data_IF_263488276533
#
_entry.id   IF_263488276533
#
_cell.length_a   1.000
_cell.length_b   1.000
_cell.length_c   1.000
_cell.angle_alpha   90.00
_cell.angle_beta   90.00
_cell.angle_gamma   90.00
#
_symmetry.space_group_name_H-M   'P 1'
#
loop_
_entity.id
_entity.type
_entity.pdbx_description
1 polymer ?
#
# COMPACT_ATOMS: atom_id res chain seq x y z
N UNK A 1 2.89 1.46 -0.82
CA UNK A 1 3.55 1.73 -1.80
C UNK A 1 2.39 2.39 -2.67
N UNK A 2 1.45 3.32 -3.23
CA UNK A 2 1.03 3.86 -4.00
C UNK A 2 1.42 4.11 -5.60
N UNK A 3 0.94 3.24 -6.59
CA UNK A 3 1.44 3.51 -7.95
C UNK A 3 -0.05 3.96 -8.68
N UNK A 4 0.19 4.70 -9.88
CA UNK A 4 -1.08 5.33 -10.98
C UNK A 4 -1.68 3.62 -11.59
N UNK A 5 -0.79 2.77 -11.70
CA UNK A 5 -1.19 2.02 -12.57
C UNK A 5 -0.81 0.46 -12.11
N UNK A 6 -1.39 -0.36 -12.37
CA UNK A 6 -1.35 -1.85 -12.65
C UNK A 6 0.02 -2.27 -12.77
N UNK A 7 0.33 -1.92 -14.01
CA UNK A 7 1.65 -2.78 -14.55
C UNK A 7 2.79 -2.15 -13.92
N UNK A 8 2.58 -0.70 -12.99
CA UNK A 8 4.09 0.09 -12.16
C UNK A 8 4.15 -1.33 -10.79
N UNK A 9 2.73 -1.22 -10.21
CA UNK A 9 2.69 -2.04 -9.30
C UNK A 9 3.08 -4.10 -9.16
N UNK A 10 2.71 -4.32 -10.52
CA UNK A 10 3.52 -5.82 -10.87
C UNK A 10 4.70 -5.60 -10.96
N UNK A 11 5.91 -4.63 -11.68
CA UNK A 11 7.03 -4.52 -11.93
C UNK A 11 7.75 -4.21 -10.42
N UNK A 12 7.47 -3.20 -9.73
CA UNK A 12 7.53 -2.97 -8.20
C UNK A 12 7.73 -4.67 -7.59
N UNK A 13 6.55 -5.17 -7.55
CA UNK A 13 6.10 -6.82 -7.08
C UNK A 13 6.98 -7.53 -7.57
N UNK A 14 7.66 -7.54 -8.39
CA UNK A 14 8.57 -8.82 -8.87
C UNK A 14 9.63 -7.82 -8.66
N UNK A 15 10.23 -6.81 -7.99
CA UNK A 15 11.08 -6.79 -7.63
C UNK A 15 11.63 -6.54 -6.14
N UNK A 16 10.41 -6.75 -5.52
CA UNK A 16 10.35 -7.08 -4.03
C UNK A 16 10.97 -8.49 -3.80
N UNK A 17 10.05 -9.38 -5.16
CA UNK A 17 9.89 -11.12 -4.96
C UNK A 17 11.30 -11.38 -5.08
N UNK A 18 12.62 -10.89 -5.87
CA UNK A 18 13.55 -10.87 -6.35
C UNK A 18 14.43 -10.35 -5.35
N UNK A 19 13.82 -9.71 -4.25
CA UNK A 19 14.91 -9.61 -3.02
C UNK A 19 14.21 -10.06 -1.65
N UNK A 20 13.32 -11.12 -2.22
CA UNK A 20 12.16 -12.01 -1.04
C UNK A 20 11.78 -11.47 0.14
N UNK A 21 11.45 -9.67 -0.45
CA UNK A 21 10.55 -9.25 0.56
C UNK A 21 8.72 -9.58 0.76
N UNK A 22 8.64 -10.01 1.35
CA UNK A 22 6.77 -10.63 1.42
C UNK A 22 6.18 -8.86 0.89
N UNK A 23 4.76 -8.98 0.05
CA UNK A 23 4.20 -8.11 -0.03
C UNK A 23 2.95 -8.58 -0.67
N UNK A 24 2.32 -7.64 -0.48
CA UNK A 24 0.39 -7.55 -0.65
C UNK A 24 0.67 -7.14 -2.03
N UNK A 25 -0.54 -6.93 -2.98
CA UNK A 25 -0.87 -5.63 -4.37
C UNK A 25 -2.30 -5.96 -4.14
N UNK A 26 -2.66 -4.71 -4.58
CA UNK A 26 -4.31 -4.38 -4.51
C UNK A 26 -4.69 -3.52 -5.89
N UNK A 27 -5.26 -3.99 -6.42
CA UNK A 27 -5.47 -3.21 -7.96
C UNK A 27 -6.79 -2.91 -7.82
N UNK A 28 -7.33 -2.34 -6.92
CA UNK A 28 -9.17 -2.51 -6.86
C UNK A 28 -10.22 -3.28 -7.91
N UNK A 29 -9.84 -4.71 -7.90
CA UNK A 29 -10.35 -5.84 -8.42
C UNK A 29 -11.74 -6.22 -7.15
N UNK A 30 -11.28 -6.27 -6.39
CA UNK A 30 -12.01 -7.47 -4.91
C UNK A 30 -12.09 -6.58 -3.71
N UNK A 31 -13.18 -5.40 -3.33
CA UNK A 31 -13.23 -4.91 -2.41
C UNK A 31 -13.34 -5.11 -1.32
N UNK A 32 -13.32 -6.66 -0.84
CA UNK A 32 -13.77 -7.28 0.69
C UNK A 32 -12.15 -7.97 0.45
N UNK A 33 -11.93 -8.76 -0.24
CA UNK A 33 -10.36 -8.87 0.37
C UNK A 33 -9.60 -8.35 0.53
N UNK A 34 -9.66 -6.98 -0.70
CA UNK A 34 -8.71 -5.93 -0.30
C UNK A 34 -8.41 -5.29 1.11
N UNK A 35 -10.31 -5.00 1.84
CA UNK A 35 -10.08 -4.74 2.95
C UNK A 35 -9.39 -5.35 3.81
N UNK A 36 -9.40 -6.97 3.98
CA UNK A 36 -8.83 -7.59 4.78
C UNK A 36 -7.37 -7.60 4.57
N UNK A 37 -6.52 -7.54 3.64
CA UNK A 37 -5.31 -7.25 3.52
C UNK A 37 -5.09 -5.32 3.80
N UNK A 38 -5.89 -4.40 3.38
CA UNK A 38 -5.43 -3.21 4.12
C UNK A 38 -5.60 -2.97 5.62
N UNK A 39 -6.51 -3.67 6.70
CA UNK A 39 -6.61 -4.23 7.60
C UNK A 39 -5.26 -4.36 8.42
N UNK A 40 -4.54 -5.36 7.54
CA UNK A 40 -3.16 -6.15 8.00
C UNK A 40 -2.07 -5.46 7.55
N UNK A 41 -2.12 -4.15 6.88
CA UNK A 41 -1.39 -3.15 6.63
C UNK A 41 -0.37 -2.65 7.61
N UNK A 42 -0.66 -2.38 8.90
CA UNK A 42 -0.38 -1.67 9.64
C UNK A 42 0.71 -2.42 10.80
N UNK A 43 0.57 -3.61 10.33
CA UNK A 43 1.65 -4.92 11.08
C UNK A 43 2.78 -4.82 10.82
N UNK A 44 3.34 -5.39 12.11
CA UNK A 44 5.01 -4.90 11.96
C UNK A 44 6.08 -5.70 10.21
N UNK A 45 6.28 -5.05 10.03
CA UNK A 45 6.84 -6.02 8.50
C UNK A 45 5.77 -5.94 6.98
N UNK A 46 4.89 -5.28 7.42
CA UNK A 46 3.76 -5.58 6.25
C UNK A 46 4.46 -4.40 4.78
N UNK A 47 4.01 -5.13 3.97
CA UNK A 47 4.12 -4.22 2.61
C UNK A 47 2.99 -4.53 1.56
N UNK A 48 2.36 -3.54 1.49
CA UNK A 48 1.29 -2.99 0.95
C UNK A 48 1.61 -2.37 -0.13
N UNK A 49 1.29 -3.19 -1.36
CA UNK A 49 1.14 -2.28 -3.14
C UNK A 49 -0.28 -1.76 -3.51
N UNK A 50 -0.36 -0.11 -3.61
CA UNK A 50 -1.99 -0.11 -3.55
C UNK A 50 -1.94 0.95 -4.78
N UNK A 51 -2.65 -0.18 -5.93
CA UNK A 51 -2.77 0.86 -7.39
C UNK A 51 -4.03 2.03 -7.03
N UNK A 52 -3.52 2.95 -7.98
CA UNK A 52 -4.70 4.51 -7.59
C UNK A 52 -5.80 4.28 -6.31
N UNK A 53 -5.19 4.29 -5.35
CA UNK A 53 -5.80 4.27 -3.97
C UNK A 53 -6.77 3.22 -3.96
N UNK A 54 -6.22 1.87 -4.88
CA UNK A 54 -6.93 0.74 -3.53
C UNK A 54 -6.78 0.50 -2.06
N UNK A 55 -8.09 0.02 -1.79
CA UNK A 55 -8.22 -0.34 -0.55
C UNK A 55 -8.86 1.17 -0.04
N UNK A 56 -9.30 1.98 -0.34
CA UNK A 56 -9.37 3.29 0.06
C UNK A 56 -10.75 3.15 1.05
N UNK A 57 -11.15 3.74 1.81
CA UNK A 57 -12.25 3.86 3.02
C UNK A 57 -11.86 2.83 3.94
N UNK A 58 -10.80 2.11 3.72
CA UNK A 58 -10.38 1.09 5.06
C UNK A 58 -9.17 1.62 5.67
N UNK A 59 -9.56 1.55 7.27
CA UNK A 59 -8.70 1.88 8.18
C UNK A 59 -7.32 1.25 8.09
N UNK A 60 -6.19 1.86 8.34
CA UNK A 60 -4.88 0.95 9.22
C UNK A 60 -4.62 0.98 10.19
N UNK A 61 -4.79 0.30 11.31
CA UNK A 61 -4.50 -0.27 12.53
C UNK A 61 -3.40 -0.10 12.38
N UNK A 62 -2.47 0.54 13.46
CA UNK A 62 -1.27 -0.11 14.32
C UNK A 62 -0.95 -0.83 14.73
N UNK A 63 -0.35 -2.26 14.26
CA UNK A 63 -0.04 -3.59 15.25
C UNK A 63 0.57 -3.11 16.27
N UNK A 64 0.99 -4.15 17.49
CA UNK A 64 2.06 -3.75 18.63
C UNK A 64 3.60 -2.93 18.11
N UNK A 65 4.15 -2.55 18.71
CA UNK A 65 5.20 -1.88 18.63
C UNK A 65 5.45 -1.01 17.35
N UNK A 66 4.54 -1.10 16.41
CA UNK A 66 4.79 0.00 15.33
C UNK A 66 5.02 0.92 15.38
N UNK A 67 3.99 2.09 16.40
CA UNK A 67 4.14 2.99 16.84
C UNK A 67 5.41 3.56 17.60
N UNK A 68 6.33 3.02 18.19
CA UNK A 68 7.59 3.40 18.30
C UNK A 68 8.42 3.10 17.32
N UNK A 69 8.39 2.65 16.09
CA UNK A 69 8.99 2.48 14.99
C UNK A 69 8.69 3.71 14.09
N UNK A 70 7.62 4.89 14.42
CA UNK A 70 7.23 5.69 13.60
C UNK A 70 6.09 5.80 12.49
N UNK A 71 5.14 4.65 13.22
CA UNK A 71 4.30 4.41 12.45
C UNK A 71 4.15 3.53 10.87
N UNK A 72 2.76 3.75 10.09
CA UNK A 72 2.71 3.16 8.91
C UNK A 72 3.34 4.49 7.81
N UNK A 73 4.39 4.49 6.96
CA UNK A 73 4.90 5.14 6.25
C UNK A 73 4.27 4.60 4.73
N UNK A 74 3.51 6.31 4.12
CA UNK A 74 3.20 6.06 3.04
C UNK A 74 4.25 6.54 2.01
N UNK A 75 4.62 5.83 1.05
CA UNK A 75 5.50 6.59 -0.46
C UNK A 75 4.54 6.02 -2.01
N UNK A 76 4.59 7.27 -2.24
CA UNK A 76 4.10 7.52 -3.66
C UNK A 76 4.93 7.16 -4.36
N UNK A 77 5.53 6.33 -5.61
CA UNK A 77 6.32 6.32 -6.76
C UNK A 77 6.09 7.24 -7.50
N UNK A 78 5.30 7.97 -7.65
CA UNK A 78 4.55 8.68 -9.21
C UNK A 78 3.74 9.60 -8.50
N UNK A 79 3.78 10.64 -9.38
CA UNK A 79 2.76 12.59 -8.90
C UNK A 79 1.40 12.14 -9.74
N UNK A 80 0.45 12.11 -8.62
CA UNK A 80 -0.90 12.50 -10.08
C UNK A 80 -1.16 13.92 -10.55
N UNK A 81 -1.65 14.39 -11.64
CA UNK A 81 -2.29 15.22 -12.02
C UNK A 81 -2.83 16.17 -11.10
N UNK A 82 -3.33 15.50 -9.97
CA UNK A 82 -4.09 16.11 -8.96
C UNK A 82 -3.48 16.12 -7.67
N UNK A 83 -2.58 17.35 -7.40
CA UNK A 83 -2.16 17.35 -5.56
C UNK A 83 -3.19 16.58 -4.69
N UNK A 84 -4.25 16.81 -4.80
CA UNK A 84 -5.14 16.05 -4.16
C UNK A 84 -5.41 14.85 -4.22
N UNK A 85 -4.88 13.98 -4.51
CA UNK A 85 -4.88 12.57 -4.87
C UNK A 85 -3.59 12.35 -4.00
N UNK A 86 -2.11 12.93 -4.43
CA UNK A 86 -1.16 12.88 -3.68
C UNK A 86 -1.17 13.01 -2.18
N UNK A 87 -2.14 14.09 -1.82
CA UNK A 87 -2.33 14.11 -0.59
C UNK A 87 -2.75 13.02 0.24
N UNK A 88 -3.74 12.30 -0.16
CA UNK A 88 -4.91 11.03 -0.08
C UNK A 88 -3.78 9.96 0.65
N UNK A 89 -2.79 10.01 0.12
CA UNK A 89 -1.67 9.35 0.38
C UNK A 89 -0.69 9.32 1.79
N UNK A 90 -1.11 10.56 2.31
CA UNK A 90 -0.24 10.62 2.99
C UNK A 90 -0.86 10.98 4.62
#
# INVERSE_FOLDING_TARGET
LGTVAVETSEYISNLLKKRGIRHDVLNAKNHEREAEIVAGAGQKGAVTIATNMAGRGTDIKLGEGVEELGGVAGIGTERHESRRIDDQLR
#
